data_IF_574949582782
#
_entry.id   IF_574949582782
#
_cell.length_a   1.000
_cell.length_b   1.000
_cell.length_c   1.000
_cell.angle_alpha   90.00
_cell.angle_beta   90.00
_cell.angle_gamma   90.00
#
_symmetry.space_group_name_H-M   'P 1'
#
loop_
_entity.id
_entity.type
_entity.pdbx_description
1 polymer ?
#
# COMPACT_ATOMS: atom_id res chain seq x y z
N UNK A 1 -15.05 -14.65 8.12
CA UNK A 1 -16.48 -13.70 8.03
C UNK A 1 -16.36 -12.30 8.76
N UNK A 2 -15.89 -11.76 9.87
CA UNK A 2 -15.11 -10.34 10.61
C UNK A 2 -14.60 -9.40 9.28
N UNK A 3 -13.55 -10.03 8.57
CA UNK A 3 -13.23 -9.26 7.55
C UNK A 3 -14.11 -8.82 6.26
N UNK A 4 -14.84 -9.71 6.03
CA UNK A 4 -16.13 -9.96 5.00
C UNK A 4 -16.92 -8.82 5.54
N UNK A 5 -17.55 -9.06 6.62
CA UNK A 5 -17.87 -7.82 7.49
C UNK A 5 -17.91 -5.95 7.24
N UNK A 6 -16.61 -6.02 7.57
CA UNK A 6 -15.80 -4.89 6.90
C UNK A 6 -15.89 -4.52 5.79
N UNK A 7 -15.56 -5.65 4.89
CA UNK A 7 -15.30 -5.43 3.43
C UNK A 7 -16.75 -4.86 2.53
N UNK A 8 -17.56 -5.91 2.48
CA UNK A 8 -19.10 -5.96 1.97
C UNK A 8 -19.50 -4.60 1.63
N UNK A 9 -20.02 -3.53 2.69
CA UNK A 9 -20.58 -2.68 2.50
C UNK A 9 -19.66 -1.24 1.75
N UNK A 10 -18.11 -1.62 1.61
CA UNK A 10 -17.69 -0.50 0.99
C UNK A 10 -17.18 -1.08 -0.59
N UNK A 11 -18.09 -1.91 -0.69
CA UNK A 11 -18.37 -2.56 -2.36
C UNK A 11 -19.53 -2.20 -3.09
N UNK A 12 -19.47 -2.01 -4.50
CA UNK A 12 -20.86 -1.93 -5.59
C UNK A 12 -21.53 -2.94 -5.29
N UNK A 13 -22.67 -3.27 -5.74
CA UNK A 13 -23.56 -4.54 -5.05
C UNK A 13 -22.53 -5.83 -6.03
N UNK A 14 -22.11 -5.22 -7.05
CA UNK A 14 -22.15 -6.52 -8.62
C UNK A 14 -20.69 -7.03 -8.04
N UNK A 15 -19.89 -6.25 -7.22
CA UNK A 15 -18.14 -6.92 -6.62
C UNK A 15 -18.73 -7.79 -5.42
N UNK A 16 -19.82 -7.11 -4.62
CA UNK A 16 -19.67 -7.74 -3.35
C UNK A 16 -20.76 -9.01 -3.34
N UNK A 17 -21.30 -9.56 -4.06
CA UNK A 17 -21.82 -10.50 -4.75
C UNK A 17 -21.01 -11.92 -5.10
N UNK A 18 -19.26 -11.65 -5.49
CA UNK A 18 -18.21 -12.16 -6.07
C UNK A 18 -17.09 -11.94 -5.06
N UNK A 19 -17.14 -11.40 -4.02
CA UNK A 19 -16.16 -10.86 -3.52
C UNK A 19 -15.28 -11.82 -2.49
N UNK A 20 -14.56 -12.28 -2.90
CA UNK A 20 -13.94 -13.35 -1.79
C UNK A 20 -12.32 -12.40 -0.98
N UNK A 21 -11.99 -12.72 0.11
CA UNK A 21 -10.12 -11.82 0.42
C UNK A 21 -9.44 -13.01 -0.50
N UNK A 22 -9.37 -14.12 -0.56
CA UNK A 22 -9.14 -14.78 -0.68
C UNK A 22 -8.46 -14.90 -2.30
N UNK A 23 -7.48 -14.91 -2.82
CA UNK A 23 -6.82 -15.09 -4.08
C UNK A 23 -6.27 -16.46 -4.60
N UNK A 24 -6.58 -17.33 -4.69
CA UNK A 24 -5.94 -18.58 -4.95
C UNK A 24 -4.84 -18.29 -6.13
N UNK A 25 -3.93 -19.46 -6.08
CA UNK A 25 -3.23 -19.39 -7.24
C UNK A 25 -3.50 -20.63 -7.85
N UNK A 26 -3.54 -20.93 -9.10
CA UNK A 26 -4.08 -22.13 -10.22
C UNK A 26 -2.62 -22.90 -9.75
N UNK A 27 -2.93 -24.37 -9.69
CA UNK A 27 -1.80 -25.38 -9.26
C UNK A 27 -1.04 -25.65 -10.52
N UNK A 28 -1.51 -25.59 -11.56
CA UNK A 28 -1.15 -26.03 -12.84
C UNK A 28 -0.33 -24.30 -13.66
N UNK A 29 -0.78 -23.32 -13.90
CA UNK A 29 -0.09 -22.29 -14.04
C UNK A 29 0.27 -21.35 -13.51
N UNK A 30 0.64 -20.96 -11.65
CA UNK A 30 0.68 -20.23 -10.90
C UNK A 30 -0.01 -18.74 -10.90
N UNK A 31 -1.23 -18.98 -11.72
CA UNK A 31 -2.03 -17.37 -12.14
C UNK A 31 -2.43 -17.16 -11.12
N UNK A 32 -2.23 -15.83 -10.59
CA UNK A 32 -3.32 -15.30 -9.34
C UNK A 32 -4.77 -15.57 -10.07
N UNK A 33 -5.84 -16.19 -9.22
CA UNK A 33 -6.69 -16.63 -9.97
C UNK A 33 -8.10 -15.11 -8.54
N UNK A 34 -9.15 -14.56 -9.87
CA UNK A 34 -9.72 -13.98 -9.19
C UNK A 34 -11.56 -14.11 -9.56
N UNK A 35 -11.38 -15.21 -8.67
CA UNK A 35 -12.76 -16.51 -8.83
C UNK A 35 -13.70 -16.35 -7.35
N UNK A 36 -15.04 -16.83 -7.35
CA UNK A 36 -15.90 -16.77 -6.33
C UNK A 36 -14.84 -18.13 -5.65
N UNK A 37 -15.72 -18.16 -4.18
CA UNK A 37 -15.17 -19.06 -3.52
C UNK A 37 -16.58 -19.94 -3.16
N UNK A 38 -16.57 -21.42 -3.64
CA UNK A 38 -17.70 -21.88 -3.55
C UNK A 38 -17.84 -22.10 -2.12
N UNK A 39 -16.68 -22.63 -1.46
CA UNK A 39 -17.11 -23.26 -0.47
C UNK A 39 -15.22 -22.70 0.53
N UNK A 40 -15.54 -22.48 2.37
CA UNK A 40 -14.73 -22.29 3.16
C UNK A 40 -14.25 -23.39 3.62
N UNK A 41 -13.12 -24.36 3.73
CA UNK A 41 -12.95 -25.34 5.23
C UNK A 41 -12.35 -24.46 5.98
N UNK A 42 -12.90 -24.31 7.20
CA UNK A 42 -11.93 -23.85 8.14
C UNK A 42 -11.07 -25.06 8.89
N UNK A 43 -11.58 -26.00 8.72
CA UNK A 43 -10.62 -27.36 9.38
C UNK A 43 -9.30 -27.55 9.12
N UNK A 44 -9.63 -27.56 7.40
CA UNK A 44 -8.35 -28.07 6.91
C UNK A 44 -7.51 -26.32 6.56
N UNK A 45 -7.90 -25.45 6.87
CA UNK A 45 -7.50 -24.43 6.14
C UNK A 45 -7.30 -23.76 4.47
N UNK A 46 -8.42 -24.30 3.92
CA UNK A 46 -7.89 -24.40 2.98
C UNK A 46 -9.50 -23.56 2.17
N UNK A 47 -10.12 -23.49 0.89
CA UNK A 47 -10.79 -23.09 0.14
C UNK A 47 -11.02 -23.59 -1.17
N UNK A 48 -12.68 -23.95 -1.66
CA UNK A 48 -12.82 -24.66 -2.71
C UNK A 48 -13.10 -23.41 -3.46
N UNK A 49 -12.05 -23.98 -5.04
CA UNK A 49 -13.21 -22.60 -5.84
C UNK A 49 -13.59 -23.49 -7.64
N UNK A 50 -14.09 -22.90 -8.41
CA UNK A 50 -14.29 -23.50 -9.49
C UNK A 50 -13.63 -22.62 -10.78
N UNK A 51 -12.76 -23.40 -11.69
CA UNK A 51 -12.14 -22.51 -12.66
C UNK A 51 -12.77 -21.97 -14.01
N UNK A 52 -13.22 -21.17 -13.83
CA UNK A 52 -14.12 -20.62 -14.82
C UNK A 52 -14.02 -20.98 -16.16
N UNK A 53 -12.51 -20.84 -16.77
CA UNK A 53 -12.00 -21.50 -18.76
C UNK A 53 -12.22 -22.98 -18.79
N UNK A 54 -12.31 -23.71 -17.70
CA UNK A 54 -11.97 -25.23 -17.94
C UNK A 54 -13.26 -26.23 -17.01
N UNK A 55 -13.81 -25.21 -16.01
CA UNK A 55 -14.87 -25.82 -14.54
C UNK A 55 -14.22 -27.07 -14.30
N UNK A 56 -12.52 -27.08 -14.44
CA UNK A 56 -11.92 -27.97 -12.80
C UNK A 56 -12.54 -27.76 -11.80
N UNK A 57 -13.21 -28.01 -10.76
CA UNK A 57 -12.57 -27.37 -9.01
C UNK A 57 -11.65 -27.79 -8.75
N UNK A 58 -11.38 -26.65 -7.74
CA UNK A 58 -9.72 -26.96 -7.07
C UNK A 58 -9.86 -26.75 -5.59
N UNK A 59 -9.46 -27.54 -5.10
CA UNK A 59 -9.05 -26.65 -3.04
C UNK A 59 -8.17 -26.60 -3.17
N UNK A 60 -7.26 -25.44 -2.62
CA UNK A 60 -6.44 -24.52 -2.23
C UNK A 60 -6.27 -24.21 -1.06
N UNK A 61 -4.98 -24.61 -0.01
CA UNK A 61 -4.95 -24.14 1.12
C UNK A 61 -4.53 -22.30 1.08
N UNK A 62 -5.06 -21.87 2.33
CA UNK A 62 -5.22 -20.62 2.00
C UNK A 62 -3.62 -19.88 2.51
N UNK A 63 -3.15 -21.10 3.25
CA UNK A 63 -1.31 -20.19 3.76
C UNK A 63 -0.14 -21.22 2.72
N UNK A 64 0.89 -21.08 3.17
CA UNK A 64 2.12 -21.52 2.15
C UNK A 64 2.18 -21.58 0.93
N UNK A 65 1.85 -20.04 0.42
CA UNK A 65 1.86 -19.89 -0.65
C UNK A 65 0.71 -20.04 -1.90
N UNK A 66 0.17 -20.71 -1.46
CA UNK A 66 -1.10 -21.48 -2.34
C UNK A 66 -2.09 -20.91 -2.28
N UNK A 67 -2.30 -19.33 -1.96
CA UNK A 67 -3.41 -18.35 -1.68
C UNK A 67 -2.80 -16.98 -1.82
N UNK A 68 -3.10 -16.08 -2.07
CA UNK A 68 -2.96 -14.45 -2.25
C UNK A 68 -4.14 -14.02 -1.45
N UNK A 69 -4.18 -12.76 -0.67
CA UNK A 69 -5.50 -11.74 0.20
C UNK A 69 -5.29 -10.73 -1.10
N UNK A 70 -6.46 -10.38 -1.23
CA UNK A 70 -6.96 -9.46 -1.69
C UNK A 70 -5.98 -7.83 -1.08
N UNK A 71 -6.34 -6.96 -1.93
CA UNK A 71 -5.13 -5.56 -1.48
C UNK A 71 -5.52 -5.17 0.10
N UNK A 72 -6.51 -4.92 0.38
CA UNK A 72 -6.55 -4.25 1.60
C UNK A 72 -6.40 -4.80 2.94
N UNK A 73 -7.19 -6.11 2.66
CA UNK A 73 -6.73 -7.44 3.68
C UNK A 73 -5.48 -7.99 3.69
N UNK A 74 -4.71 -8.15 2.77
CA UNK A 74 -3.41 -8.18 2.49
C UNK A 74 -2.87 -6.71 3.49
N UNK A 75 -3.04 -5.90 3.18
CA UNK A 75 -2.39 -4.75 4.01
C UNK A 75 -2.57 -4.79 5.03
N UNK A 76 -3.32 -5.05 5.77
CA UNK A 76 -3.91 -5.30 7.28
C UNK A 76 -3.42 -6.31 8.08
N UNK A 77 -3.38 -7.71 7.55
CA UNK A 77 -2.49 -8.63 7.85
C UNK A 77 -0.75 -8.29 8.14
N UNK A 78 -0.27 -8.07 6.96
CA UNK A 78 1.04 -7.48 6.90
C UNK A 78 1.48 -6.36 8.17
N UNK A 79 0.61 -5.29 8.63
CA UNK A 79 0.48 -4.51 9.66
C UNK A 79 0.11 -5.60 11.19
N UNK A 80 -0.65 -6.43 10.90
CA UNK A 80 -0.72 -6.94 12.18
C UNK A 80 0.51 -8.02 12.58
N UNK A 81 0.63 -8.91 11.62
CA UNK A 81 1.78 -9.98 11.84
C UNK A 81 3.10 -9.64 11.73
N UNK A 82 3.12 -8.38 11.25
CA UNK A 82 5.09 -7.55 11.17
C UNK A 82 4.53 -6.37 12.54
N UNK A 83 3.77 -6.32 13.63
CA UNK A 83 3.68 -5.47 14.16
C UNK A 83 4.62 -4.42 13.98
N UNK A 84 3.66 -3.72 12.94
CA UNK A 84 3.89 -1.86 12.01
C UNK A 84 3.49 -0.80 12.80
N UNK A 85 4.21 -0.28 13.59
CA UNK A 85 3.98 1.12 14.50
C UNK A 85 3.75 2.40 13.74
N UNK A 86 4.22 2.41 12.48
CA UNK A 86 4.22 3.49 11.99
C UNK A 86 4.36 3.32 9.89
N UNK A 87 3.06 3.73 9.42
CA UNK A 87 3.35 3.54 7.76
C UNK A 87 2.47 5.30 7.28
N UNK A 88 3.55 5.89 6.35
CA UNK A 88 2.92 6.74 5.57
C UNK A 88 1.91 6.47 4.24
N UNK A 89 0.87 6.77 3.70
CA UNK A 89 0.28 6.71 2.48
C UNK A 89 -0.11 7.27 1.99
N UNK A 90 -0.06 8.11 0.35
CA UNK A 90 -0.43 8.80 -0.54
C UNK A 90 -1.81 9.30 -0.15
N UNK A 91 -2.68 10.39 -0.25
CA UNK A 91 -4.00 10.87 0.01
C UNK A 91 -4.77 9.82 -1.35
N UNK A 92 -4.10 9.03 -1.89
CA UNK A 92 -5.08 8.61 -2.96
C UNK A 92 -5.08 6.76 -2.49
N UNK A 93 -4.70 6.91 -0.92
CA UNK A 93 -4.77 5.64 0.04
C UNK A 93 -5.86 5.94 1.39
N UNK A 94 -6.77 7.06 1.24
CA UNK A 94 -7.27 7.43 2.72
C UNK A 94 -8.24 6.71 2.46
N UNK A 95 -9.10 5.97 1.63
CA UNK A 95 -10.23 5.26 2.14
C UNK A 95 -9.84 3.69 2.49
N UNK A 96 -8.64 3.22 1.23
CA UNK A 96 -7.61 1.99 1.83
C UNK A 96 -7.57 1.96 3.37
N UNK A 97 -6.19 3.07 3.19
CA UNK A 97 -5.79 3.14 5.34
C UNK A 97 -6.73 2.48 6.08
N UNK A 98 -8.20 3.81 6.08
CA UNK A 98 -9.32 3.35 6.67
C UNK A 98 -9.85 2.09 6.79
N UNK A 99 -10.14 1.39 5.42
CA UNK A 99 -10.53 -0.03 5.55
C UNK A 99 -9.50 -0.80 6.16
N UNK A 100 -8.45 -0.56 5.96
CA UNK A 100 -7.19 -1.54 6.79
C UNK A 100 -7.11 -1.87 7.89
N UNK A 101 -7.64 -0.33 8.49
CA UNK A 101 -7.44 -0.17 10.06
C UNK A 101 -8.56 -0.78 10.42
N UNK A 102 -9.23 -0.80 10.21
CA UNK A 102 -10.81 -1.68 10.50
C UNK A 102 -10.88 -2.96 10.64
N UNK A 103 -9.92 -3.35 9.70
CA UNK A 103 -9.43 -4.44 9.53
C UNK A 103 -8.47 -5.39 10.42
N UNK A 104 -7.34 -4.60 10.66
CA UNK A 104 -6.37 -4.73 11.67
C UNK A 104 -7.04 -4.86 12.58
N UNK A 105 -8.21 -3.87 13.37
CA UNK A 105 -8.55 -4.24 14.50
C UNK A 105 -9.45 -5.58 14.73
N UNK A 106 -10.16 -6.19 13.58
CA UNK A 106 -11.10 -6.87 13.44
C UNK A 106 -9.61 -8.26 13.74
N UNK A 107 -8.54 -8.48 13.41
CA UNK A 107 -7.43 -9.21 13.36
C UNK A 107 -7.00 -9.12 14.75
N UNK A 108 -7.30 -8.48 15.60
CA UNK A 108 -7.36 -7.96 17.13
C UNK A 108 -5.60 -7.40 17.18
N UNK A 109 -5.27 -6.98 16.29
CA UNK A 109 -4.11 -5.97 16.17
C UNK A 109 -4.69 -4.93 16.19
N UNK A 110 -3.77 -3.73 16.45
CA UNK A 110 -3.44 -2.36 16.60
C UNK A 110 -3.09 -1.58 15.20
N UNK A 111 -3.83 -1.05 13.99
CA UNK A 111 -3.25 -0.06 13.40
C UNK A 111 -1.89 0.75 13.01
N UNK A 112 -1.62 0.81 12.60
CA UNK A 112 -0.07 1.82 12.92
C UNK A 112 -0.78 3.45 12.57
N UNK A 113 -0.08 4.22 13.52
CA UNK A 113 0.25 5.31 13.07
C UNK A 113 0.41 5.77 12.06
N UNK A 114 0.00 7.20 11.40
CA UNK A 114 0.56 7.85 10.41
C UNK A 114 -0.05 8.67 9.05
N UNK A 115 -0.23 9.21 8.49
CA UNK A 115 -0.26 10.15 8.02
C UNK A 115 -0.89 10.04 6.21
N UNK A 116 -1.41 11.01 5.58
CA UNK A 116 -1.67 10.48 4.11
C UNK A 116 -0.68 12.10 3.67
N UNK A 117 -0.01 11.37 2.97
CA UNK A 117 0.43 13.16 2.18
C UNK A 117 0.04 13.40 0.72
N UNK A 118 0.57 14.38 0.30
CA UNK A 118 -0.05 14.85 -0.91
C UNK A 118 0.97 14.52 -2.40
N UNK A 119 0.53 14.65 -3.46
CA UNK A 119 0.74 14.38 -4.50
C UNK A 119 2.51 14.90 -4.65
N UNK A 120 3.41 14.19 -5.69
CA UNK A 120 4.43 14.99 -5.97
C UNK A 120 3.95 15.21 -7.55
N UNK A 121 4.75 16.40 -7.95
CA UNK A 121 4.11 17.52 -9.32
C UNK A 121 5.24 17.26 -10.04
N UNK A 122 5.64 17.45 -11.17
CA UNK A 122 6.82 17.60 -12.19
C UNK A 122 6.45 19.11 -12.11
N UNK A 123 8.22 19.53 -12.84
CA UNK A 123 8.23 21.33 -12.96
C UNK A 123 6.80 22.31 -13.78
N UNK A 124 6.31 21.40 -14.37
CA UNK A 124 4.87 22.20 -15.04
C UNK A 124 4.02 22.00 -13.99
N UNK A 125 3.64 21.31 -12.94
CA UNK A 125 2.61 20.80 -11.78
C UNK A 125 2.06 19.50 -12.03
N UNK A 126 1.86 18.90 -13.28
CA UNK A 126 1.65 18.06 -13.21
C UNK A 126 2.07 16.73 -12.28
N UNK A 127 0.92 15.81 -12.26
CA UNK A 127 1.27 14.48 -11.51
C UNK A 127 2.74 13.98 -12.41
N UNK A 128 3.14 13.08 -11.02
CA UNK A 128 4.79 12.06 -11.60
C UNK A 128 3.84 11.33 -11.62
N UNK A 129 4.20 10.68 -12.82
CA UNK A 129 3.83 9.26 -13.06
C UNK A 129 4.49 8.33 -13.55
N UNK A 130 5.11 6.30 -13.12
CA UNK A 130 6.09 5.95 -13.77
C UNK A 130 5.79 6.17 -15.03
N UNK A 131 4.28 6.08 -15.64
CA UNK A 131 4.58 5.54 -17.29
C UNK A 131 4.59 6.90 -18.08
N UNK A 132 4.68 7.96 -17.40
CA UNK A 132 5.19 9.04 -17.83
C UNK A 132 6.57 9.34 -18.23
N UNK A 133 7.30 8.46 -17.03
CA UNK A 133 8.72 8.77 -16.62
C UNK A 133 9.33 10.54 -16.84
N UNK A 134 8.68 11.21 -15.79
CA UNK A 134 8.29 12.72 -15.75
C UNK A 134 8.70 13.06 -13.94
N UNK A 135 9.46 11.81 -13.57
CA UNK A 135 9.75 12.05 -11.78
C UNK A 135 11.17 11.92 -11.92
N UNK A 136 11.25 12.52 -10.55
CA UNK A 136 13.18 12.24 -10.24
C UNK A 136 12.97 11.11 -9.53
N UNK A 137 14.07 10.18 -9.57
CA UNK A 137 14.50 8.97 -9.16
C UNK A 137 15.40 9.21 -7.73
N UNK A 138 14.90 8.37 -6.23
CA UNK A 138 16.04 8.49 -5.32
C UNK A 138 17.59 8.35 -5.77
N UNK A 139 18.04 7.70 -6.92
CA UNK A 139 19.22 7.44 -6.71
C UNK A 139 19.88 8.98 -7.87
N UNK A 140 18.71 9.36 -8.80
CA UNK A 140 19.36 11.15 -9.11
C UNK A 140 19.43 11.68 -7.99
N UNK A 141 18.70 11.79 -6.83
CA UNK A 141 18.83 12.84 -6.17
C UNK A 141 20.36 12.49 -5.59
N UNK A 142 20.47 11.20 -4.83
CA UNK A 142 21.66 11.19 -4.20
C UNK A 142 22.80 11.21 -4.51
N UNK A 143 22.93 11.56 -5.84
CA UNK A 143 24.19 11.58 -6.83
C UNK A 143 24.41 13.33 -6.60
N UNK A 144 23.77 14.03 -6.24
CA UNK A 144 23.84 15.81 -5.70
C UNK A 144 23.77 15.85 -4.61
N UNK A 145 22.91 15.07 -3.77
CA UNK A 145 22.48 15.74 -2.31
C UNK A 145 22.38 14.51 -1.62
N UNK A 146 22.64 14.74 -0.17
CA UNK A 146 22.10 13.95 1.05
C UNK A 146 21.07 12.95 1.48
N UNK A 147 21.22 11.79 1.72
CA UNK A 147 20.04 11.43 2.31
C UNK A 147 18.86 12.49 3.32
N UNK A 148 19.73 13.10 3.86
CA UNK A 148 19.08 13.81 5.17
C UNK A 148 18.45 15.31 4.42
N UNK A 149 18.83 15.46 3.50
CA UNK A 149 18.12 16.20 2.73
C UNK A 149 16.90 16.40 1.64
N UNK A 150 16.92 14.94 1.02
CA UNK A 150 15.87 14.63 0.69
C UNK A 150 14.99 14.20 1.93
N UNK A 151 15.17 13.40 3.13
CA UNK A 151 14.66 13.68 3.95
C UNK A 151 13.53 14.85 4.79
N UNK A 152 14.51 16.12 4.50
CA UNK A 152 13.58 17.36 5.11
C UNK A 152 13.01 17.90 3.87
N UNK A 153 13.25 17.51 2.44
CA UNK A 153 12.10 17.80 1.06
C UNK A 153 11.31 17.17 1.30
N UNK A 154 10.87 15.84 2.24
CA UNK A 154 9.95 14.85 1.94
C UNK A 154 8.62 15.59 3.61
N UNK A 155 9.74 15.74 4.30
CA UNK A 155 8.77 15.72 5.64
C UNK A 155 8.48 17.28 5.79
N UNK A 156 8.92 18.20 5.38
CA UNK A 156 8.70 19.77 5.07
C UNK A 156 7.18 19.75 4.18
N UNK A 157 6.15 20.39 5.40
CA UNK A 157 4.72 20.33 4.75
C UNK A 157 4.40 19.10 4.13
N UNK A 158 4.46 17.98 4.36
CA UNK A 158 3.98 16.67 4.05
C UNK A 158 2.68 16.57 3.33
N UNK A 159 1.42 17.52 4.13
CA UNK A 159 0.38 17.51 3.35
C UNK A 159 0.20 18.36 2.29
N UNK A 160 1.07 19.53 2.15
CA UNK A 160 1.48 20.13 0.58
C UNK A 160 1.42 19.64 -0.35
N UNK A 161 1.03 19.81 -1.66
CA UNK A 161 1.74 19.18 -3.17
C UNK A 161 2.91 19.59 -3.37
N UNK A 162 3.85 18.90 -3.64
CA UNK A 162 5.22 19.75 -4.27
C UNK A 162 6.02 19.20 -5.02
N UNK A 163 6.44 20.15 -6.07
CA UNK A 163 7.12 19.98 -7.38
C UNK A 163 8.07 19.24 -6.79
N UNK A 164 8.41 18.42 -7.45
CA UNK A 164 9.71 17.44 -7.93
C UNK A 164 10.28 16.93 -8.84
N UNK A 165 11.34 17.93 -8.93
CA UNK A 165 12.09 18.05 -10.21
C UNK A 165 13.61 18.75 -9.99
N UNK A 166 14.37 18.02 -11.43
CA UNK A 166 16.23 17.94 -11.20
C UNK A 166 15.92 19.54 -9.88
N UNK A 167 16.02 20.65 -10.67
CA UNK A 167 16.39 22.02 -10.10
C UNK A 167 16.34 22.35 -8.46
N UNK A 168 15.46 21.27 -7.90
CA UNK A 168 14.96 21.37 -6.34
C UNK A 168 15.86 20.89 -5.50
N UNK A 169 17.07 19.56 -5.87
CA UNK A 169 17.83 19.46 -5.36
C UNK A 169 18.92 20.45 -4.63
N UNK A 170 19.77 21.26 -5.17
CA UNK A 170 20.76 22.05 -4.90
C UNK A 170 19.62 22.65 -3.97
N UNK A 171 18.74 23.48 -4.01
CA UNK A 171 18.00 24.51 -3.10
C UNK A 171 17.76 23.48 -1.78
N UNK A 172 17.38 22.34 -2.03
CA UNK A 172 17.08 21.22 -0.74
C UNK A 172 18.05 21.53 -0.15
N UNK A 173 19.17 21.11 -0.48
CA UNK A 173 20.53 20.74 0.07
C UNK A 173 21.16 22.37 0.84
N UNK A 174 21.15 23.57 0.38
CA UNK A 174 21.40 24.46 0.47
C UNK A 174 20.44 24.56 2.14
N UNK A 175 19.11 24.39 1.80
CA UNK A 175 18.44 24.69 3.27
C UNK A 175 18.44 23.76 4.32
N UNK A 176 18.72 22.31 3.73
CA UNK A 176 18.74 21.28 5.17
C UNK A 176 20.26 21.98 5.85
N UNK A 177 21.53 22.38 4.68
CA UNK A 177 22.73 22.91 5.64
C UNK A 177 22.39 24.19 6.31
N UNK A 178 21.51 25.00 5.99
CA UNK A 178 20.91 26.00 6.91
C UNK A 178 20.51 25.58 8.00
N UNK A 179 19.68 24.28 8.02
CA UNK A 179 19.02 23.78 9.01
C UNK A 179 20.01 23.16 10.09
N UNK A 180 21.08 22.50 9.73
CA UNK A 180 22.25 22.37 10.42
C UNK A 180 22.80 23.00 11.25
N UNK A 181 23.34 24.11 10.57
CA UNK A 181 23.87 25.20 10.81
C UNK A 181 23.58 25.51 12.31
N UNK A 182 21.98 26.14 12.16
CA UNK A 182 20.96 27.17 12.91
C UNK A 182 20.62 25.70 14.25
N UNK A 183 20.88 24.84 13.72
CA UNK A 183 20.50 23.45 15.26
C UNK A 183 21.37 23.65 16.27
N UNK A 184 22.65 23.75 16.75
CA UNK A 184 23.32 23.85 17.53
C UNK A 184 22.93 25.19 18.26
N UNK A 185 22.15 26.12 17.87
CA UNK A 185 22.02 27.48 18.26
C UNK A 185 20.72 27.16 18.72
N UNK A 186 19.78 26.45 18.91
CA UNK A 186 18.75 26.11 19.63
C UNK A 186 18.36 25.47 20.69
N UNK A 187 19.86 24.39 21.07
CA UNK A 187 20.16 24.10 21.95
C UNK A 187 20.12 24.83 23.50
#
# INVERSE_FOLDING_TARGET
DAVMDVMLPSLREERAQSYSPFLPLHPKTNRVMQVSIDEVNRSRGSIIWTDPETGERFESPVTGGHCKLQWKPDWAMRWVALGVDYEMAGKDLIDSVKLSSEIARTLSGEPPEGFNYELFLDEKGQKISKSKGNGLTIDEWLTYATPESLSLFMYQKPREAKRLYFDIIPRMADDYLTFREKYPQQA
#
